data_IF_507252693622
#
_entry.id   IF_507252693622
#
_cell.length_a   1.000
_cell.length_b   1.000
_cell.length_c   1.000
_cell.angle_alpha   90.00
_cell.angle_beta   90.00
_cell.angle_gamma   90.00
#
_symmetry.space_group_name_H-M   'P 1'
#
loop_
_entity.id
_entity.type
_entity.pdbx_description
1 polymer ?
#
# COMPACT_ATOMS: atom_id res chain seq x y z
N UNK A 1 11.75 -25.31 -21.06
CA UNK A 1 10.37 -24.69 -20.68
C UNK A 1 9.92 -23.75 -20.23
N UNK A 2 9.55 -22.44 -21.74
CA UNK A 2 9.25 -21.34 -21.56
C UNK A 2 8.37 -20.65 -22.45
N UNK A 3 7.64 -21.54 -23.06
CA UNK A 3 6.29 -21.14 -23.87
C UNK A 3 5.11 -21.18 -23.14
N UNK A 4 4.45 -22.40 -22.29
CA UNK A 4 3.31 -22.61 -21.61
C UNK A 4 3.18 -21.71 -20.63
N UNK A 5 4.40 -21.35 -19.51
CA UNK A 5 3.73 -20.37 -18.92
C UNK A 5 3.59 -18.43 -19.36
N UNK A 6 4.45 -18.09 -20.24
CA UNK A 6 3.87 -16.75 -20.95
C UNK A 6 2.30 -16.86 -21.66
N UNK A 7 2.08 -18.40 -22.16
CA UNK A 7 1.01 -18.04 -22.70
C UNK A 7 -0.41 -17.77 -21.27
N UNK A 8 -0.05 -18.68 -20.13
CA UNK A 8 -0.83 -18.43 -19.25
C UNK A 8 -0.88 -17.10 -18.30
N UNK A 9 0.25 -16.40 -18.44
CA UNK A 9 0.27 -14.97 -17.70
C UNK A 9 -0.15 -13.90 -18.48
N UNK A 10 -0.34 -14.24 -19.80
CA UNK A 10 -0.95 -13.03 -20.46
C UNK A 10 -2.46 -13.35 -20.52
N UNK A 11 -3.21 -14.59 -20.76
CA UNK A 11 -4.67 -14.91 -19.74
C UNK A 11 -5.03 -14.03 -18.75
N UNK A 12 -4.28 -14.29 -17.33
CA UNK A 12 -4.22 -14.14 -15.88
C UNK A 12 -3.98 -12.49 -16.51
N UNK A 13 -3.44 -11.89 -17.26
CA UNK A 13 -3.42 -10.01 -17.13
C UNK A 13 -4.64 -9.74 -18.52
N UNK A 14 -4.96 -10.31 -19.20
CA UNK A 14 -6.34 -10.04 -20.30
C UNK A 14 -7.79 -10.28 -19.10
N UNK A 15 -7.72 -11.36 -18.31
CA UNK A 15 -8.99 -11.74 -17.21
C UNK A 15 -9.10 -10.17 -15.98
N UNK A 16 -7.58 -10.08 -15.70
CA UNK A 16 -7.62 -8.72 -14.70
C UNK A 16 -8.13 -7.47 -15.30
N UNK A 17 -7.77 -7.21 -16.38
CA UNK A 17 -8.54 -6.34 -17.39
C UNK A 17 -9.73 -6.28 -17.43
N UNK A 18 -10.25 -6.91 -18.16
CA UNK A 18 -11.92 -7.34 -17.95
C UNK A 18 -12.52 -7.12 -17.00
N UNK A 19 -11.90 -7.97 -15.70
CA UNK A 19 -12.28 -7.39 -13.96
C UNK A 19 -12.36 -5.69 -14.08
N UNK A 20 -11.37 -5.37 -14.16
CA UNK A 20 -11.24 -3.63 -14.11
C UNK A 20 -12.03 -3.11 -14.48
N UNK A 21 -12.09 -3.42 -15.96
CA UNK A 21 -13.56 -2.61 -16.92
C UNK A 21 -14.78 -2.48 -16.26
N UNK A 22 -15.20 -3.30 -15.71
CA UNK A 22 -16.50 -3.76 -15.65
C UNK A 22 -17.12 -3.29 -13.87
N UNK A 23 -15.98 -2.84 -13.19
CA UNK A 23 -15.79 -2.73 -11.76
C UNK A 23 -16.21 -1.13 -11.89
N UNK A 24 -17.14 -0.56 -10.92
CA UNK A 24 -17.49 0.54 -10.71
C UNK A 24 -17.08 1.37 -9.44
N UNK A 25 -15.99 1.03 -9.50
CA UNK A 25 -14.93 1.82 -7.99
C UNK A 25 -13.61 1.63 -8.64
N UNK A 26 -12.29 2.13 -7.47
CA UNK A 26 -11.19 1.67 -8.12
C UNK A 26 -10.86 0.45 -7.49
N UNK A 27 -10.19 0.01 -8.46
CA UNK A 27 -9.55 -1.25 -7.85
C UNK A 27 -8.42 -1.42 -7.42
N UNK A 28 -7.13 -2.26 -6.87
CA UNK A 28 -6.25 -2.26 -6.19
C UNK A 28 -5.88 -4.00 -6.73
N UNK A 29 -4.31 -4.39 -6.59
CA UNK A 29 -4.15 -5.55 -6.96
C UNK A 29 -4.26 -6.48 -5.68
N UNK A 30 -4.06 -7.50 -5.05
CA UNK A 30 -3.46 -8.44 -4.17
C UNK A 30 -3.71 -9.05 -4.48
N UNK A 31 -1.58 -9.74 -4.17
CA UNK A 31 -0.72 -10.59 -4.51
C UNK A 31 -0.99 -12.08 -3.87
N UNK A 32 -2.01 -11.71 -2.72
CA UNK A 32 -1.77 -12.85 -1.57
C UNK A 32 -3.03 -12.70 -0.67
N UNK A 33 -3.25 -14.14 -0.77
CA UNK A 33 -3.22 -15.33 -1.15
C UNK A 33 -3.16 -15.58 -2.73
N UNK A 34 -2.60 -16.87 -3.22
CA UNK A 34 -2.35 -17.01 -4.71
C UNK A 34 -3.60 -17.80 -4.95
N UNK A 35 -4.38 -17.49 -5.93
CA UNK A 35 -4.25 -17.04 -7.00
C UNK A 35 -4.56 -14.97 -6.95
N UNK A 36 -3.37 -14.22 -6.77
CA UNK A 36 -4.20 -12.80 -6.89
C UNK A 36 -5.31 -12.57 -7.11
N UNK A 37 -5.85 -11.25 -6.60
CA UNK A 37 -6.96 -10.86 -7.05
C UNK A 37 -6.88 -9.40 -7.00
N UNK A 38 -8.21 -8.90 -8.12
CA UNK A 38 -8.73 -7.45 -7.74
C UNK A 38 -9.50 -6.69 -6.76
N UNK A 39 -8.86 -6.25 -5.80
CA UNK A 39 -9.58 -6.01 -4.85
C UNK A 39 -10.46 -4.68 -4.86
N UNK A 40 -11.78 -4.06 -4.56
CA UNK A 40 -12.14 -2.95 -4.95
C UNK A 40 -11.36 -2.01 -3.37
N UNK A 41 -10.92 -0.72 -3.34
CA UNK A 41 -10.90 0.29 -2.48
C UNK A 41 -11.88 1.32 -2.58
N UNK A 42 -12.60 1.45 -1.78
CA UNK A 42 -13.62 2.68 -1.45
C UNK A 42 -12.65 3.92 -1.68
N UNK A 43 -13.71 4.99 -2.43
CA UNK A 43 -13.10 6.11 -2.72
C UNK A 43 -12.79 6.58 -1.59
N UNK A 44 -11.72 7.80 -1.69
CA UNK A 44 -12.07 8.57 0.01
C UNK A 44 -13.02 9.46 -0.14
N UNK A 45 -13.75 9.35 1.09
CA UNK A 45 -14.86 10.17 1.79
C UNK A 45 -13.62 11.15 2.68
N UNK A 46 -14.87 12.24 2.77
CA UNK A 46 -14.54 13.56 3.84
C UNK A 46 -15.26 13.41 5.18
N UNK A 47 -15.06 14.36 5.83
CA UNK A 47 -15.68 14.09 7.31
C UNK A 47 -16.84 14.07 7.54
N UNK A 48 -17.08 14.73 6.74
CA UNK A 48 -19.06 14.79 6.30
C UNK A 48 -19.57 13.62 5.47
N UNK A 49 -19.14 12.79 4.93
CA UNK A 49 -19.30 11.28 4.31
C UNK A 49 -19.26 11.47 2.87
N UNK A 50 -18.81 12.94 2.59
CA UNK A 50 -18.92 12.82 0.66
C UNK A 50 -18.16 12.60 0.20
N UNK A 51 -17.85 11.99 -1.04
CA UNK A 51 -16.89 11.52 -1.86
C UNK A 51 -16.32 12.55 -2.24
N UNK A 52 -14.84 12.60 -2.30
CA UNK A 52 -13.77 13.93 -2.03
C UNK A 52 -13.23 13.60 -3.60
N UNK A 53 -13.63 15.18 -4.45
CA UNK A 53 -13.44 15.23 -5.61
C UNK A 53 -12.03 15.05 -6.30
N UNK A 54 -11.31 14.39 -7.34
CA UNK A 54 -10.29 14.05 -7.88
C UNK A 54 -9.37 15.09 -7.82
N UNK A 55 -9.51 16.72 -7.74
CA UNK A 55 -8.46 17.53 -8.04
C UNK A 55 -7.92 17.85 -6.05
N UNK A 56 -8.92 17.45 -5.47
CA UNK A 56 -8.69 17.40 -3.93
C UNK A 56 -7.74 16.38 -3.43
N UNK A 57 -7.87 14.72 -4.37
CA UNK A 57 -7.31 13.64 -3.67
C UNK A 57 -5.76 14.21 -3.22
N UNK A 58 -4.87 14.63 -3.57
CA UNK A 58 -3.08 15.20 -3.72
C UNK A 58 -3.19 15.59 -2.22
N UNK A 59 -4.14 16.99 -2.11
CA UNK A 59 -4.43 17.48 -0.52
C UNK A 59 -4.76 16.12 0.64
N UNK A 60 -5.86 15.61 -0.02
CA UNK A 60 -6.77 14.50 1.26
C UNK A 60 -5.16 13.52 1.66
N UNK A 61 -4.52 13.25 0.84
CA UNK A 61 -3.57 12.56 0.77
C UNK A 61 -2.50 12.98 2.03
N UNK A 62 -2.31 13.93 1.77
CA UNK A 62 -1.13 14.99 2.43
C UNK A 62 -2.09 15.11 4.14
N UNK A 63 -2.90 15.49 3.98
CA UNK A 63 -3.34 16.58 5.01
C UNK A 63 -4.20 15.32 5.74
N UNK A 64 -4.67 14.05 5.45
CA UNK A 64 -5.38 12.65 6.27
C UNK A 64 -4.08 12.21 7.18
N UNK A 65 -4.11 12.31 8.33
CA UNK A 65 -3.33 11.47 9.86
C UNK A 65 -3.96 10.01 9.41
N UNK A 66 -2.74 9.47 8.66
CA UNK A 66 -3.23 7.84 8.93
C UNK A 66 -3.17 7.07 10.22
N UNK A 67 -4.08 6.54 10.90
CA UNK A 67 -3.87 6.26 11.89
C UNK A 67 -3.13 5.23 12.08
N UNK A 68 -2.25 5.52 12.70
CA UNK A 68 -0.57 4.54 12.60
C UNK A 68 -0.91 3.21 14.14
N UNK A 69 -1.34 2.35 13.80
CA UNK A 69 -1.49 1.10 14.52
C UNK A 69 -0.79 1.14 16.20
N UNK A 70 -1.39 0.63 17.08
CA UNK A 70 -0.39 0.76 17.74
C UNK A 70 -0.14 -1.07 18.47
N UNK A 71 0.72 -1.19 19.12
CA UNK A 71 1.94 -2.50 18.78
C UNK A 71 0.81 -3.09 20.45
N UNK A 72 1.19 -3.95 20.41
CA UNK A 72 0.08 -5.23 21.52
C UNK A 72 0.19 -4.76 22.86
N UNK A 73 1.30 -3.94 23.46
CA UNK A 73 1.63 -3.24 24.68
C UNK A 73 0.45 -1.90 24.42
N UNK A 74 -0.13 -1.63 23.53
CA UNK A 74 -1.57 -0.72 23.40
C UNK A 74 -0.17 0.59 23.38
N UNK A 75 1.13 0.02 22.73
CA UNK A 75 1.53 2.09 22.64
C UNK A 75 1.81 1.77 21.37
N UNK A 76 2.35 3.55 20.91
CA UNK A 76 2.48 4.26 19.60
C UNK A 76 3.70 3.23 18.82
N UNK A 77 3.39 2.68 17.52
CA UNK A 77 4.62 1.94 16.81
C UNK A 77 5.47 3.24 15.94
N UNK A 78 6.87 2.00 15.99
CA UNK A 78 8.08 3.12 15.73
C UNK A 78 8.00 2.74 13.85
N UNK A 79 8.30 4.11 13.29
CA UNK A 79 8.54 3.80 11.81
C UNK A 79 9.75 3.71 11.60
N UNK A 80 10.30 2.55 10.64
CA UNK A 80 11.34 2.58 10.53
C UNK A 80 11.67 2.07 8.99
N UNK A 81 12.09 3.30 7.67
CA UNK A 81 12.70 3.33 6.84
C UNK A 81 14.14 2.94 6.79
N UNK A 82 14.01 1.79 5.90
CA UNK A 82 14.70 1.41 5.25
C UNK A 82 14.85 1.48 3.54
N UNK A 83 15.76 1.78 3.41
CA UNK A 83 16.86 1.92 1.48
C UNK A 83 16.80 0.89 1.06
N UNK A 84 16.18 -0.09 0.27
CA UNK A 84 16.81 -1.40 -0.42
C UNK A 84 17.50 -0.84 -2.09
N UNK A 85 18.51 -1.45 -1.43
CA UNK A 85 19.96 -1.48 -2.45
C UNK A 85 19.81 -1.10 -4.12
N UNK A 86 18.37 -1.82 -4.82
CA UNK A 86 18.73 -2.40 -5.69
C UNK A 86 17.51 -1.62 -6.56
N UNK A 87 16.70 -1.54 -6.02
CA UNK A 87 15.44 -0.39 -7.23
C UNK A 87 14.86 0.19 -6.50
N UNK A 88 15.94 1.86 -5.67
CA UNK A 88 15.44 2.92 -5.24
C UNK A 88 14.41 2.97 -4.52
N UNK A 89 13.26 2.01 -4.03
CA UNK A 89 11.90 1.55 -3.39
C UNK A 89 12.75 1.47 -2.06
N UNK A 90 11.81 2.84 -0.89
CA UNK A 90 11.89 2.77 0.36
C UNK A 90 10.88 1.16 1.50
N UNK A 91 11.41 0.72 1.93
CA UNK A 91 10.56 -0.24 2.26
C UNK A 91 10.24 0.53 4.01
N UNK A 92 8.84 0.48 4.26
CA UNK A 92 8.93 1.10 5.34
C UNK A 92 8.00 0.09 6.56
N UNK A 93 8.88 -0.29 7.67
CA UNK A 93 8.38 -0.80 8.51
C UNK A 93 7.91 -0.63 9.90
N UNK A 94 7.02 -0.65 10.58
CA UNK A 94 6.16 -0.61 12.01
C UNK A 94 6.94 -1.32 12.83
N UNK A 95 7.27 -1.14 13.22
CA UNK A 95 7.67 -2.26 15.18
C UNK A 95 7.23 -1.37 16.49
N UNK A 96 7.53 -2.30 16.90
CA UNK A 96 7.00 -1.93 18.66
C UNK A 96 8.32 -0.94 19.32
N UNK A 97 7.18 0.41 19.63
CA UNK A 97 8.15 1.27 20.04
C UNK A 97 8.29 1.32 21.55
N UNK A 98 8.41 -0.09 22.37
CA UNK A 98 8.68 0.07 23.48
C UNK A 98 10.37 0.75 23.65
N UNK A 99 11.10 1.70 24.25
CA UNK A 99 12.23 1.99 24.65
C UNK A 99 12.40 1.90 26.09
N UNK A 100 11.94 1.76 27.25
CA UNK A 100 12.18 1.71 28.17
C UNK A 100 13.41 0.69 28.66
N UNK A 101 15.04 1.24 29.69
CA UNK A 101 15.35 0.02 29.93
C UNK A 101 14.60 -1.03 31.13
N UNK A 102 14.19 -2.30 30.60
CA UNK A 102 13.05 -3.37 31.17
C UNK A 102 11.99 -3.67 30.28
N UNK A 103 11.40 -2.68 29.37
CA UNK A 103 10.39 -3.77 28.51
C UNK A 103 11.25 -4.42 27.37
N UNK A 104 10.79 -5.65 27.75
CA UNK A 104 10.77 -6.36 26.20
C UNK A 104 9.99 -6.10 25.10
N UNK A 105 10.55 -5.90 23.83
CA UNK A 105 9.56 -5.76 22.65
C UNK A 105 8.88 -6.62 22.37
N UNK A 106 7.79 -6.53 22.77
CA UNK A 106 6.87 -7.16 21.72
C UNK A 106 6.45 -7.58 20.49
N UNK A 107 6.49 -8.50 19.37
CA UNK A 107 6.25 -8.92 18.41
C UNK A 107 5.50 -8.50 16.92
N UNK A 108 4.79 -7.53 17.57
CA UNK A 108 4.29 -6.51 16.73
C UNK A 108 5.47 -5.94 15.13
N UNK A 109 4.77 -6.37 14.07
CA UNK A 109 5.59 -6.38 13.20
C UNK A 109 4.50 -6.14 11.86
N UNK A 110 4.93 -5.28 10.81
CA UNK A 110 3.86 -4.46 9.56
C UNK A 110 4.72 -4.02 8.38
N UNK A 111 4.92 -4.23 7.48
CA UNK A 111 5.68 -3.93 6.19
C UNK A 111 4.56 -3.32 5.26
N UNK A 112 5.01 -2.12 4.80
CA UNK A 112 5.08 -1.51 3.98
C UNK A 112 5.70 -1.54 2.58
N UNK A 113 5.98 -1.62 0.62
CA UNK A 113 6.39 -1.33 0.37
C UNK A 113 5.98 0.46 -0.36
N UNK A 114 7.19 1.29 -0.37
CA UNK A 114 6.48 2.23 -0.82
C UNK A 114 7.76 2.38 -2.32
N UNK A 115 6.73 2.66 -3.30
CA UNK A 115 7.58 2.40 -4.41
C UNK A 115 7.30 3.95 -4.77
N UNK A 116 8.93 4.43 -4.12
CA UNK A 116 9.14 6.27 -4.96
C UNK A 116 8.85 6.05 -7.00
N UNK A 117 7.82 6.71 -7.12
CA UNK A 117 8.17 6.76 -8.83
C UNK A 117 8.70 8.05 -8.93
N UNK A 118 10.13 7.74 -9.54
CA UNK A 118 11.06 8.81 -9.80
C UNK A 118 10.12 9.61 -11.37
N UNK A 119 8.87 10.15 -10.98
CA UNK A 119 8.16 11.17 -11.57
C UNK A 119 8.70 12.48 -11.00
N UNK A 120 10.48 13.01 -11.61
CA UNK A 120 9.88 14.31 -11.76
C UNK A 120 9.21 15.10 -12.91
N UNK A 121 8.29 15.72 -11.98
CA UNK A 121 7.52 16.40 -12.84
C UNK A 121 8.14 17.52 -12.98
N UNK A 122 9.00 17.81 -14.03
CA UNK A 122 9.78 19.55 -14.41
C UNK A 122 8.16 20.21 -15.01
N UNK A 123 7.97 20.79 -13.86
CA UNK A 123 6.80 21.92 -14.19
C UNK A 123 7.87 23.33 -14.92
N UNK A 124 7.48 23.31 -16.00
CA UNK A 124 8.28 24.48 -16.88
C UNK A 124 7.07 24.55 -18.06
#
# INVERSE_FOLDING_TARGET
MCFLDYHRTLQFEDDLLEEQRIRSNMTSFKAYPFPGELIDIPYPIDKEGNPIPPDRLAEHSTATNFNIPYCFHGRRVEIVVRETNSTGMKLVTLVCGARERGDTKCRFYSEYIQICSSNEFNAV
#
